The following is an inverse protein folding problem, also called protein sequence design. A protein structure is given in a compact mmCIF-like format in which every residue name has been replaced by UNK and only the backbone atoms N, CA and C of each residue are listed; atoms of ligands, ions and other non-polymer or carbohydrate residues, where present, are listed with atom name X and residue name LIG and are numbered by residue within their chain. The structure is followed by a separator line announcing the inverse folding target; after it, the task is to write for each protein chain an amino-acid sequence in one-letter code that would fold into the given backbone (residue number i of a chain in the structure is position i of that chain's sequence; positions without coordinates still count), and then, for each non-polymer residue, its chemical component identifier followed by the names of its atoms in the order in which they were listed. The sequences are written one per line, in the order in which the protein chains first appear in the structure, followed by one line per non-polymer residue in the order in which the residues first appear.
data_IF_170124582027
#
_entry.id   IF_170124582027
#
_cell.length_a   1.000
_cell.length_b   1.000
_cell.length_c   1.000
_cell.angle_alpha   90.00
_cell.angle_beta   90.00
_cell.angle_gamma   90.00
#
_symmetry.space_group_name_H-M   'P 1'
#
loop_
_entity.id
_entity.type
_entity.pdbx_description
1 polymer ?
#
# COMPACT_ATOMS: atom_id res chain seq x y z
N UNK A 1 -1.74 13.44 19.42
CA UNK A 1 -2.58 12.81 18.56
C UNK A 1 -2.75 13.45 17.24
N UNK A 2 -2.33 14.04 16.26
CA UNK A 2 -2.21 15.16 15.02
C UNK A 2 -3.28 14.13 14.45
N UNK A 3 -4.65 14.77 14.63
CA UNK A 3 -5.94 14.33 13.74
C UNK A 3 -5.89 15.05 12.73
N UNK A 4 -5.37 14.88 11.76
CA UNK A 4 -5.62 16.01 9.96
C UNK A 4 -7.10 14.71 9.50
N UNK A 5 -7.65 16.11 8.90
CA UNK A 5 -9.17 15.79 8.76
C UNK A 5 -8.72 16.21 7.40
N UNK A 6 -9.24 15.45 6.68
CA UNK A 6 -9.15 15.21 4.89
C UNK A 6 -10.95 14.73 4.36
N UNK A 7 -10.92 15.38 3.20
CA UNK A 7 -12.42 15.38 2.86
C UNK A 7 -12.34 14.47 1.77
N UNK A 8 -12.89 13.58 1.15
CA UNK A 8 -12.48 12.72 -0.32
C UNK A 8 -14.02 13.01 -0.61
N UNK A 9 -13.94 13.23 -2.27
CA UNK A 9 -15.25 13.36 -2.61
C UNK A 9 -15.25 11.31 -3.33
N UNK A 10 -16.27 10.48 -3.01
CA UNK A 10 -16.31 9.18 -3.70
C UNK A 10 -17.38 8.76 -4.20
N UNK A 11 -17.22 8.48 -5.12
CA UNK A 11 -18.48 7.92 -6.36
C UNK A 11 -19.37 7.28 -5.37
N UNK A 12 -20.48 7.31 -6.00
CA UNK A 12 -21.97 6.99 -5.12
C UNK A 12 -21.95 5.23 -4.76
N UNK A 13 -21.45 4.28 -5.39
CA UNK A 13 -21.48 3.11 -5.66
C UNK A 13 -20.44 2.34 -3.94
N UNK A 14 -18.98 2.88 -3.68
CA UNK A 14 -18.61 2.39 -1.84
C UNK A 14 -19.62 3.24 -1.10
N UNK A 15 -20.19 3.87 -1.11
CA UNK A 15 -21.15 4.76 -0.27
C UNK A 15 -22.22 3.83 -0.34
N UNK A 16 -22.55 2.94 -0.98
CA UNK A 16 -23.56 2.59 -0.51
C UNK A 16 -23.06 1.28 0.47
N UNK A 17 -22.06 0.46 -0.18
CA UNK A 17 -21.43 -0.38 0.44
C UNK A 17 -20.93 -0.51 1.76
N UNK A 18 -20.51 0.79 2.00
CA UNK A 18 -20.28 1.63 3.57
C UNK A 18 -21.44 1.32 4.49
N UNK A 19 -22.14 1.83 3.43
CA UNK A 19 -23.55 1.90 4.68
C UNK A 19 -24.21 0.52 5.16
N UNK A 20 -24.26 0.14 4.15
CA UNK A 20 -24.84 -1.53 4.14
C UNK A 20 -23.93 -2.54 4.85
N UNK A 21 -22.67 -1.68 5.31
CA UNK A 21 -21.22 -2.43 6.35
C UNK A 21 -21.54 -2.20 7.87
N UNK A 22 -22.21 -1.29 7.67
CA UNK A 22 -22.24 -0.05 9.19
C UNK A 22 -23.74 -1.09 10.33
N UNK A 23 -24.95 -1.29 9.34
CA UNK A 23 -26.06 -1.72 9.99
C UNK A 23 -25.56 -2.90 10.96
N UNK A 24 -24.33 -4.09 10.99
CA UNK A 24 -24.59 -5.43 11.56
C UNK A 24 -23.11 -5.05 12.46
N UNK A 25 -22.45 -4.54 11.71
CA UNK A 25 -20.93 -4.21 12.62
C UNK A 25 -20.58 -3.47 13.79
N UNK A 26 -21.53 -2.27 14.05
CA UNK A 26 -21.06 -1.39 14.75
C UNK A 26 -20.10 -0.26 14.51
N UNK A 27 -19.29 -0.51 13.21
CA UNK A 27 -18.38 -0.06 12.66
C UNK A 27 -18.71 1.31 11.97
N UNK A 28 -18.25 3.03 12.27
CA UNK A 28 -18.73 3.47 11.88
C UNK A 28 -17.82 3.99 10.72
N UNK A 29 -18.77 4.56 9.39
CA UNK A 29 -18.15 4.62 8.22
C UNK A 29 -16.84 5.27 8.28
N UNK A 30 -16.39 6.16 8.97
CA UNK A 30 -15.04 6.68 9.21
C UNK A 30 -13.95 6.09 9.41
N UNK A 31 -14.33 4.48 10.70
CA UNK A 31 -13.16 4.43 11.18
C UNK A 31 -12.96 2.72 9.50
N UNK A 32 -14.00 2.62 9.30
CA UNK A 32 -13.83 1.79 7.54
C UNK A 32 -12.74 2.48 6.56
N UNK A 33 -13.82 3.35 6.30
CA UNK A 33 -12.30 4.32 5.44
C UNK A 33 -10.75 4.27 5.66
N UNK A 34 -11.00 4.32 7.41
CA UNK A 34 -9.54 4.92 7.69
C UNK A 34 -8.74 3.47 7.42
N UNK A 35 -9.58 2.53 7.52
CA UNK A 35 -8.96 0.76 7.42
C UNK A 35 -8.77 1.07 6.26
N UNK A 36 -9.42 1.15 5.35
CA UNK A 36 -8.95 1.21 3.73
C UNK A 36 -7.33 1.84 3.29
N UNK A 37 -7.63 3.39 4.05
CA UNK A 37 -6.72 4.30 3.25
C UNK A 37 -5.53 3.39 4.18
N UNK A 38 -5.78 2.83 5.47
CA UNK A 38 -4.34 2.53 6.14
C UNK A 38 -3.72 1.32 5.68
N UNK A 39 -4.49 0.53 5.18
CA UNK A 39 -4.32 -0.48 3.75
C UNK A 39 -3.94 -0.05 2.55
N UNK A 40 -4.20 1.05 2.30
CA UNK A 40 -3.98 1.56 0.51
C UNK A 40 -2.23 1.85 1.11
N UNK A 41 -2.15 2.89 2.23
CA UNK A 41 -1.00 3.07 3.07
C UNK A 41 -0.12 2.01 3.06
N UNK A 42 -0.57 0.72 3.51
CA UNK A 42 0.67 0.00 3.37
C UNK A 42 1.83 0.02 2.08
N UNK A 43 0.60 -0.20 0.71
CA UNK A 43 1.43 -0.37 0.01
C UNK A 43 2.91 0.18 -1.32
N UNK A 44 2.92 2.25 0.12
CA UNK A 44 3.81 2.42 -0.91
C UNK A 44 5.12 1.96 -0.77
N UNK A 45 5.13 0.83 0.00
CA UNK A 45 6.75 -0.05 0.73
C UNK A 45 7.12 -0.24 -0.35
N UNK A 46 5.86 -1.52 -1.28
CA UNK A 46 6.30 -2.11 -2.67
C UNK A 46 6.36 -1.17 -3.39
N UNK A 47 5.88 -0.05 -4.15
CA UNK A 47 6.10 0.65 -5.15
C UNK A 47 7.11 1.25 -4.18
N UNK A 48 7.83 1.98 -3.54
CA UNK A 48 8.81 2.43 -3.20
C UNK A 48 10.13 1.17 -3.36
N UNK A 49 10.28 0.28 -2.85
CA UNK A 49 10.52 -1.07 -3.74
C UNK A 49 10.85 -1.34 -4.59
N UNK A 50 9.93 -1.49 -5.41
CA UNK A 50 10.05 -1.69 -6.93
C UNK A 50 10.75 -0.62 -7.68
N UNK A 51 10.86 0.83 -7.58
CA UNK A 51 11.21 2.25 -7.92
C UNK A 51 12.58 2.39 -7.07
N UNK A 52 13.02 1.75 -6.36
CA UNK A 52 14.44 1.75 -5.43
C UNK A 52 14.98 0.41 -6.58
N UNK A 53 14.36 -0.86 -6.70
CA UNK A 53 14.93 -2.18 -7.35
C UNK A 53 14.86 -1.46 -9.06
N UNK A 54 14.39 -1.27 -9.42
CA UNK A 54 14.55 -0.56 -10.70
C UNK A 54 15.22 0.22 -11.20
N UNK A 55 16.38 1.25 -9.99
CA UNK A 55 17.26 1.88 -10.64
C UNK A 55 18.73 1.08 -10.50
N UNK A 56 18.34 0.05 -9.35
CA UNK A 56 19.55 -0.85 -9.03
C UNK A 56 20.15 -1.76 -9.82
N UNK A 57 18.97 -2.63 -10.48
CA UNK A 57 19.24 -3.32 -11.35
C UNK A 57 20.25 -3.21 -12.55
N UNK A 58 19.81 -2.34 -13.00
CA UNK A 58 21.24 -2.14 -14.36
C UNK A 58 22.73 -2.20 -13.98
N UNK A 59 22.69 -1.64 -12.49
CA UNK A 59 24.13 -1.70 -11.75
C UNK A 59 24.63 -2.80 -11.39
N UNK A 60 23.21 -4.10 -10.56
CA UNK A 60 23.44 -5.26 -10.52
C UNK A 60 23.59 -6.36 -12.02
N UNK A 61 23.04 -6.17 -12.80
CA UNK A 61 23.49 -7.18 -13.64
C UNK A 61 24.41 -6.60 -14.41
N UNK A 62 25.03 -5.35 -14.44
CA UNK A 62 26.44 -4.82 -14.63
C UNK A 62 27.56 -5.99 -13.72
N UNK A 63 27.33 -5.79 -12.65
CA UNK A 63 27.73 -6.98 -11.70
C UNK A 63 27.73 -8.46 -11.85
N UNK A 64 26.52 -8.87 -12.94
CA UNK A 64 26.41 -10.47 -13.19
C UNK A 64 25.55 -10.68 -12.05
N UNK A 65 24.48 -9.69 -11.50
CA UNK A 65 23.63 -10.37 -10.46
C UNK A 65 22.36 -10.24 -12.01
N UNK A 66 21.95 -11.40 -12.29
CA UNK A 66 20.43 -11.38 -12.96
C UNK A 66 19.50 -11.81 -12.13
N UNK A 67 19.68 -12.85 -10.82
CA UNK A 67 18.25 -13.16 -10.34
C UNK A 67 18.39 -12.65 -8.89
N UNK A 68 17.35 -12.93 -8.08
CA UNK A 68 17.68 -12.44 -6.70
C UNK A 68 18.55 -13.35 -6.29
N UNK A 69 18.07 -14.67 -6.26
CA UNK A 69 18.84 -15.38 -5.94
C UNK A 69 20.72 -15.54 -5.69
N UNK A 70 20.78 -14.69 -6.87
CA UNK A 70 22.40 -14.39 -7.15
C UNK A 70 22.78 -13.22 -6.13
N UNK A 71 22.35 -12.46 -5.48
CA UNK A 71 22.44 -11.69 -4.83
C UNK A 71 22.13 -12.19 -2.86
N UNK A 72 21.52 -13.07 -3.30
CA UNK A 72 20.96 -13.54 -1.81
C UNK A 72 22.24 -14.79 -1.19
N UNK A 73 22.97 -15.30 -2.58
CA UNK A 73 23.87 -16.21 -1.87
C UNK A 73 25.45 -15.52 -1.26
N UNK A 74 25.45 -13.94 -1.86
CA UNK A 74 26.39 -13.09 -2.08
C UNK A 74 26.21 -12.39 -0.14
N UNK A 75 24.79 -12.41 0.32
CA UNK A 75 24.71 -11.35 1.56
C UNK A 75 24.11 -12.16 2.99
N UNK A 76 23.95 -13.53 2.60
CA UNK A 76 23.43 -14.37 3.50
C UNK A 76 24.65 -14.90 4.47
#
# INVERSE_FOLDING_TARGET
MNTTSFAIRIDDNPSILLGKVDEPSGRNRSGIVREAIERKQRQPRIIRFCNLRAQVTPFAEAQGYLTDEDVFADVS
#
